data_IF_565595628291
#
_entry.id   IF_565595628291
#
_cell.length_a   1.000
_cell.length_b   1.000
_cell.length_c   1.000
_cell.angle_alpha   90.00
_cell.angle_beta   90.00
_cell.angle_gamma   90.00
#
_symmetry.space_group_name_H-M   'P 1'
#
loop_
_entity.id
_entity.type
_entity.pdbx_description
1 polymer ?
#
# COMPACT_ATOMS: atom_id res chain seq x y z
N UNK A 1 27.87 -13.45 -8.71
CA UNK A 1 29.12 -12.53 -9.33
C UNK A 1 28.69 -11.16 -8.45
N UNK A 2 28.58 -10.44 -7.89
CA UNK A 2 28.60 -9.21 -7.49
C UNK A 2 29.27 -8.53 -8.33
N UNK A 3 28.50 -7.53 -8.94
CA UNK A 3 29.43 -6.55 -10.00
C UNK A 3 29.50 -5.26 -9.03
N UNK A 4 30.26 -5.51 -8.57
CA UNK A 4 30.68 -4.43 -7.20
C UNK A 4 31.32 -2.86 -8.09
N UNK A 5 31.22 -2.89 -8.99
CA UNK A 5 32.17 -1.51 -9.76
C UNK A 5 30.93 -1.13 -11.05
N UNK A 6 29.43 -0.74 -10.49
CA UNK A 6 28.52 -0.04 -11.23
C UNK A 6 28.79 1.32 -10.21
N UNK A 7 28.95 2.21 -11.40
CA UNK A 7 28.91 3.46 -10.92
C UNK A 7 27.80 3.56 -10.32
N UNK A 8 27.22 4.22 -9.04
CA UNK A 8 26.06 3.94 -8.73
C UNK A 8 25.28 6.24 -8.89
N UNK A 9 24.58 6.00 -9.72
CA UNK A 9 23.79 7.33 -10.11
C UNK A 9 22.42 7.22 -10.36
N UNK A 10 21.31 8.21 -10.33
CA UNK A 10 19.95 8.22 -10.07
C UNK A 10 19.76 8.99 -11.52
N UNK A 11 18.80 8.33 -11.88
CA UNK A 11 17.89 8.93 -13.30
C UNK A 11 17.79 10.72 -12.97
N UNK A 12 18.22 11.48 -14.18
CA UNK A 12 18.22 12.72 -13.92
C UNK A 12 16.91 13.62 -14.27
N UNK A 13 15.98 12.54 -14.54
CA UNK A 13 14.52 13.11 -14.73
C UNK A 13 13.20 12.85 -13.59
N UNK A 14 13.76 11.11 -12.28
CA UNK A 14 13.18 11.07 -11.32
C UNK A 14 14.13 10.82 -10.24
N UNK A 15 14.16 9.90 -9.74
CA UNK A 15 14.99 9.48 -8.65
C UNK A 15 15.50 7.67 -8.84
N UNK A 16 14.95 7.62 -9.77
CA UNK A 16 15.39 5.66 -10.00
C UNK A 16 16.77 5.60 -9.78
N UNK A 17 17.38 5.09 -9.25
CA UNK A 17 18.76 4.66 -9.36
C UNK A 17 19.02 3.51 -10.52
N UNK A 18 20.68 3.49 -10.73
CA UNK A 18 21.27 2.63 -11.41
C UNK A 18 21.45 1.03 -11.15
N UNK A 19 21.17 1.01 -9.44
CA UNK A 19 20.94 -0.52 -9.43
C UNK A 19 19.44 -0.75 -9.27
N UNK A 20 18.46 -0.34 -9.28
CA UNK A 20 17.58 -0.58 -9.93
C UNK A 20 16.64 -1.77 -10.79
N UNK A 21 16.18 -3.24 -10.39
CA UNK A 21 16.24 -4.46 -11.01
C UNK A 21 15.77 -3.70 -12.54
N UNK A 22 16.34 -4.68 -13.14
CA UNK A 22 16.07 -4.27 -14.89
C UNK A 22 15.89 -3.22 -15.72
N UNK A 23 16.47 -2.09 -15.05
CA UNK A 23 16.58 -0.76 -15.31
C UNK A 23 17.50 -0.63 -16.45
N UNK A 24 17.64 0.45 -17.10
CA UNK A 24 18.44 0.84 -18.43
C UNK A 24 18.35 2.16 -18.23
N UNK A 25 19.52 3.21 -19.34
CA UNK A 25 19.37 4.53 -19.00
C UNK A 25 20.01 4.57 -20.56
N UNK A 26 19.53 5.80 -21.08
CA UNK A 26 20.82 6.88 -22.34
C UNK A 26 21.63 7.52 -22.01
N UNK A 27 22.10 7.75 -22.82
CA UNK A 27 23.11 8.57 -22.51
C UNK A 27 23.21 9.67 -21.80
N UNK A 28 21.84 10.12 -21.73
CA UNK A 28 21.50 11.41 -20.93
C UNK A 28 21.45 11.15 -19.05
N UNK A 29 21.67 9.65 -19.26
CA UNK A 29 21.46 9.51 -17.35
C UNK A 29 20.15 9.36 -17.73
N UNK A 30 18.83 9.91 -18.30
CA UNK A 30 17.64 9.21 -18.12
C UNK A 30 16.44 7.80 -18.21
N UNK A 31 16.12 7.46 -17.22
CA UNK A 31 15.99 5.96 -17.12
C UNK A 31 14.70 5.67 -18.81
N UNK A 32 14.96 4.14 -19.28
CA UNK A 32 13.73 4.01 -19.80
C UNK A 32 12.35 4.14 -19.59
N UNK A 33 11.60 4.18 -17.94
CA UNK A 33 10.62 4.23 -17.61
C UNK A 33 10.30 6.02 -17.96
N UNK A 34 11.21 7.03 -17.66
CA UNK A 34 11.10 8.08 -18.08
C UNK A 34 11.02 8.69 -19.49
N UNK A 35 12.10 7.89 -20.30
CA UNK A 35 12.00 7.95 -21.99
C UNK A 35 10.53 7.51 -22.69
N UNK A 36 9.86 6.65 -21.79
CA UNK A 36 8.70 5.99 -22.33
C UNK A 36 7.17 6.88 -21.69
N UNK A 37 7.54 7.78 -20.89
CA UNK A 37 6.45 8.53 -20.56
C UNK A 37 6.17 9.53 -21.60
N UNK A 38 4.54 9.58 -21.39
CA UNK A 38 3.61 10.26 -22.91
C UNK A 38 3.36 11.83 -22.14
N UNK A 39 3.84 12.06 -20.70
CA UNK A 39 3.47 13.90 -20.47
C UNK A 39 2.34 13.39 -19.82
N UNK A 40 2.18 15.00 -19.02
CA UNK A 40 0.87 14.76 -18.49
C UNK A 40 -0.35 15.09 -18.78
N UNK A 41 -0.55 15.54 -20.12
CA UNK A 41 -1.71 15.69 -20.86
C UNK A 41 -2.60 14.44 -20.66
N UNK A 42 -1.42 13.28 -21.16
CA UNK A 42 -1.54 11.73 -21.38
C UNK A 42 -1.91 10.89 -20.33
N UNK A 43 -1.35 11.58 -19.54
CA UNK A 43 -1.78 10.62 -17.46
C UNK A 43 -3.17 11.26 -17.30
N UNK A 44 -3.63 12.38 -17.79
CA UNK A 44 -4.96 13.54 -17.40
C UNK A 44 -6.15 12.57 -18.10
N UNK A 45 -5.73 12.66 -18.98
CA UNK A 45 -6.56 12.02 -20.39
C UNK A 45 -7.39 10.49 -19.97
N UNK A 46 -6.07 9.72 -19.02
CA UNK A 46 -5.93 8.57 -18.85
C UNK A 46 -6.85 8.21 -17.27
N UNK A 47 -6.46 9.48 -16.47
CA UNK A 47 -6.85 9.25 -15.26
C UNK A 47 -8.74 9.34 -15.05
N UNK A 48 -9.03 10.81 -16.26
CA UNK A 48 -10.09 10.57 -16.28
C UNK A 48 -11.31 9.82 -16.68
N UNK A 49 -10.39 8.80 -18.13
CA UNK A 49 -11.10 7.67 -18.08
C UNK A 49 -11.90 6.87 -17.27
N UNK A 50 -10.53 6.11 -16.58
CA UNK A 50 -10.35 5.41 -15.27
C UNK A 50 -11.44 5.72 -14.31
N UNK A 51 -11.91 7.25 -14.15
CA UNK A 51 -13.17 7.97 -13.29
C UNK A 51 -14.31 7.59 -14.07
N UNK A 52 -14.56 7.88 -15.17
CA UNK A 52 -15.62 7.92 -16.13
C UNK A 52 -16.16 5.94 -15.83
N UNK A 53 -14.60 5.43 -15.77
CA UNK A 53 -14.85 3.94 -15.65
C UNK A 53 -15.69 3.45 -14.32
N UNK A 54 -15.46 3.96 -13.40
CA UNK A 54 -15.77 3.86 -12.26
C UNK A 54 -17.04 4.11 -11.82
N UNK A 55 -17.67 5.48 -12.50
CA UNK A 55 -18.63 5.91 -12.59
C UNK A 55 -19.71 4.91 -12.73
N UNK A 56 -19.58 4.34 -14.18
CA UNK A 56 -20.06 3.96 -14.93
C UNK A 56 -20.28 2.27 -14.02
N UNK A 57 -19.39 1.96 -13.19
CA UNK A 57 -19.35 0.32 -12.65
C UNK A 57 -20.40 1.04 -11.37
N UNK A 58 -20.06 2.15 -10.93
CA UNK A 58 -21.04 2.43 -9.31
C UNK A 58 -22.43 2.30 -10.15
N UNK A 59 -23.10 3.06 -11.10
CA UNK A 59 -24.57 2.85 -11.70
C UNK A 59 -25.08 1.12 -12.03
N UNK A 60 -23.77 0.06 -12.79
CA UNK A 60 -24.31 -1.13 -13.16
C UNK A 60 -23.84 -1.89 -11.76
N UNK A 61 -23.93 -1.53 -10.48
CA UNK A 61 -23.83 -2.10 -9.43
C UNK A 61 -24.72 -1.70 -8.37
N UNK A 62 -25.37 -0.40 -9.04
CA UNK A 62 -26.15 -0.50 -7.96
C UNK A 62 -27.39 -1.40 -7.52
N UNK A 63 -27.55 -1.60 -6.31
CA UNK A 63 -28.62 -2.59 -5.21
C UNK A 63 -28.59 -2.07 -3.82
N UNK A 64 -29.80 -2.72 -3.68
CA UNK A 64 -29.77 -2.69 -1.78
C UNK A 64 -28.58 -3.42 -1.81
N UNK A 65 -27.85 -2.87 -0.82
CA UNK A 65 -27.06 -3.72 -0.13
C UNK A 65 -26.57 -2.99 1.36
N UNK A 66 -26.17 -3.22 2.60
CA UNK A 66 -24.93 -2.93 3.83
C UNK A 66 -24.24 -1.90 3.24
N UNK A 67 -23.08 -1.98 2.79
CA UNK A 67 -22.17 -1.52 2.19
C UNK A 67 -21.91 -1.86 0.60
N UNK A 68 -21.31 -0.88 -0.31
CA UNK A 68 -20.88 -0.39 -1.14
C UNK A 68 -19.61 -0.95 -1.78
N UNK A 69 -18.60 -0.32 -0.77
CA UNK A 69 -17.35 -0.71 -1.03
C UNK A 69 -16.78 -1.22 0.70
N UNK A 70 -15.66 -1.99 0.50
CA UNK A 70 -15.17 -2.09 1.69
C UNK A 70 -13.57 -1.44 1.54
N UNK A 71 -12.72 -0.79 2.40
CA UNK A 71 -11.58 -0.11 2.48
C UNK A 71 -10.51 -0.78 3.81
N UNK A 72 -9.53 -1.05 2.46
CA UNK A 72 -8.37 -1.20 4.20
C UNK A 72 -7.86 -0.08 4.67
N UNK A 73 -8.01 0.40 5.68
CA UNK A 73 -8.00 1.42 6.40
C UNK A 73 -6.81 1.04 8.12
N UNK A 74 -5.81 1.97 7.63
CA UNK A 74 -4.72 2.53 8.16
C UNK A 74 -4.32 3.24 9.61
N UNK A 75 -5.74 4.09 9.55
CA UNK A 75 -5.30 5.43 9.85
C UNK A 75 -4.71 6.57 9.54
N UNK A 76 -4.04 6.12 8.52
CA UNK A 76 -3.00 6.89 8.11
C UNK A 76 -3.51 7.84 6.63
N UNK A 77 -2.64 9.08 6.34
CA UNK A 77 -3.24 10.05 5.40
C UNK A 77 -3.96 9.40 3.85
N UNK A 78 -3.43 8.94 3.42
CA UNK A 78 -3.91 8.07 2.13
C UNK A 78 -5.17 7.41 2.06
N UNK A 79 -5.19 6.13 3.32
CA UNK A 79 -6.42 5.67 3.48
C UNK A 79 -7.60 6.31 4.15
N UNK A 80 -7.27 6.94 4.54
CA UNK A 80 -8.37 8.39 5.72
C UNK A 80 -8.99 9.16 4.57
N UNK A 81 -8.34 9.62 3.02
CA UNK A 81 -8.54 10.55 2.11
C UNK A 81 -9.46 9.47 1.36
N UNK A 82 -9.12 8.77 0.71
CA UNK A 82 -9.69 6.80 0.51
C UNK A 82 -11.27 7.44 0.79
N UNK A 83 -11.48 7.00 1.85
CA UNK A 83 -12.75 6.86 2.91
C UNK A 83 -13.51 8.02 2.28
N UNK A 84 -12.87 9.32 2.41
CA UNK A 84 -13.98 10.56 2.27
C UNK A 84 -14.01 10.70 0.46
N UNK A 85 -13.38 10.00 0.03
CA UNK A 85 -13.64 9.84 -1.63
C UNK A 85 -14.37 9.04 -1.98
N UNK A 86 -14.86 7.89 -1.24
CA UNK A 86 -15.80 7.11 -1.35
C UNK A 86 -17.22 7.70 -0.58
N UNK A 87 -17.10 7.93 0.75
CA UNK A 87 -18.17 9.10 1.14
C UNK A 87 -18.88 9.97 0.32
N UNK A 88 -17.97 10.80 0.78
CA UNK A 88 -18.66 12.53 0.07
C UNK A 88 -18.63 12.35 -1.19
N UNK A 89 -17.23 12.20 -1.82
CA UNK A 89 -17.56 12.57 -3.23
C UNK A 89 -18.29 11.55 -4.46
N UNK A 90 -18.29 9.79 -4.16
CA UNK A 90 -18.86 8.68 -4.75
C UNK A 90 -20.15 8.42 -4.30
N UNK A 91 -20.64 9.00 -2.89
CA UNK A 91 -21.82 8.72 -2.14
C UNK A 91 -21.75 7.24 -1.78
N UNK A 92 -21.12 6.45 -1.53
CA UNK A 92 -21.20 5.22 -1.70
C UNK A 92 -20.76 4.59 -0.27
N UNK A 93 -21.52 3.49 0.97
CA UNK A 93 -21.89 3.10 1.87
C UNK A 93 -20.40 2.24 1.89
N UNK A 94 -19.48 2.85 2.89
CA UNK A 94 -18.19 2.20 3.40
C UNK A 94 -18.49 1.29 4.42
N UNK A 95 -17.13 -0.01 3.86
CA UNK A 95 -17.21 -0.33 5.46
C UNK A 95 -15.88 -0.38 5.88
N UNK A 96 -15.03 -0.30 6.59
CA UNK A 96 -13.89 0.03 6.79
C UNK A 96 -13.14 -1.50 7.70
N UNK A 97 -11.93 -1.81 7.02
CA UNK A 97 -11.20 -3.16 8.18
C UNK A 97 -9.78 -2.24 8.15
N UNK A 98 -9.61 -2.52 9.71
CA UNK A 98 -8.28 -2.22 10.14
C UNK A 98 -7.83 -2.89 10.42
N UNK A 99 -6.16 -3.75 10.01
CA UNK A 99 -5.76 -4.82 10.53
C UNK A 99 -4.58 -4.22 11.59
N UNK A 100 -4.67 -4.49 12.97
CA UNK A 100 -3.77 -3.95 14.31
C UNK A 100 -2.54 -5.39 14.02
N UNK A 101 -1.75 -4.68 13.28
CA UNK A 101 -0.39 -5.71 13.04
C UNK A 101 0.64 -5.09 14.17
N UNK A 102 -0.24 -5.13 15.52
CA UNK A 102 1.09 -4.68 16.75
C UNK A 102 1.91 -3.33 16.85
N UNK A 103 1.88 -2.44 15.29
CA UNK A 103 2.78 -1.71 15.39
C UNK A 103 1.90 -0.33 14.37
N UNK A 104 0.67 0.05 15.03
CA UNK A 104 0.28 0.73 14.49
C UNK A 104 0.35 1.55 15.81
N UNK A 105 0.77 3.03 15.51
CA UNK A 105 1.11 4.29 15.71
C UNK A 105 -0.47 4.00 16.72
N UNK A 106 -0.01 5.18 17.82
CA UNK A 106 -1.02 5.79 18.56
C UNK A 106 -2.51 6.07 18.22
N UNK A 107 -1.54 7.69 17.76
CA UNK A 107 -1.94 8.72 16.50
C UNK A 107 -3.38 7.79 15.74
N UNK A 108 -2.19 7.39 15.11
CA UNK A 108 -3.45 6.64 13.87
C UNK A 108 -4.12 5.72 14.44
N UNK A 109 -4.21 5.07 15.51
CA UNK A 109 -5.24 4.46 16.05
C UNK A 109 -6.51 5.15 16.60
N UNK A 110 -6.45 6.47 16.97
CA UNK A 110 -7.06 7.75 17.71
C UNK A 110 -7.57 8.39 15.84
N UNK A 111 -6.45 8.25 15.02
CA UNK A 111 -7.48 8.55 13.53
C UNK A 111 -8.67 7.84 13.36
N UNK A 112 -8.21 6.65 13.34
CA UNK A 112 -9.39 5.45 12.79
C UNK A 112 -10.91 5.81 13.73
N UNK A 113 -10.40 6.00 15.14
CA UNK A 113 -11.31 6.40 16.03
C UNK A 113 -12.56 7.60 15.49
N UNK A 114 -11.38 8.63 14.93
CA UNK A 114 -12.37 10.06 15.24
C UNK A 114 -12.82 10.39 13.60
N UNK A 115 -11.91 9.79 12.39
CA UNK A 115 -12.63 9.87 11.40
C UNK A 115 -13.49 8.83 10.83
N UNK A 116 -14.02 7.67 11.44
CA UNK A 116 -14.82 6.95 11.25
C UNK A 116 -16.28 7.39 12.10
N UNK A 117 -16.29 7.90 13.10
CA UNK A 117 -16.95 8.55 14.02
C UNK A 117 -17.33 9.82 13.25
N UNK A 118 -16.65 10.70 12.35
CA UNK A 118 -16.92 12.28 11.99
C UNK A 118 -17.18 11.72 10.47
N UNK A 119 -16.69 10.79 10.06
CA UNK A 119 -17.72 9.87 8.32
C UNK A 119 -18.62 9.30 8.73
N UNK A 120 -18.95 8.80 9.46
CA UNK A 120 -20.17 7.83 9.69
C UNK A 120 -20.22 6.62 9.44
N UNK A 121 -18.52 6.38 9.37
CA UNK A 121 -18.25 4.71 8.63
C UNK A 121 -18.07 3.39 9.78
N UNK A 122 -18.39 2.85 9.17
CA UNK A 122 -18.03 1.63 10.75
C UNK A 122 -17.04 0.71 10.07
N UNK A 123 -16.24 0.46 11.30
CA UNK A 123 -14.61 -0.06 11.61
C UNK A 123 -14.71 -1.45 11.68
N UNK A 124 -14.35 -2.90 10.76
CA UNK A 124 -13.99 -3.65 11.35
C UNK A 124 -12.30 -4.03 11.85
N UNK A 125 -12.20 -3.90 13.30
CA UNK A 125 -10.73 -4.03 13.66
C UNK A 125 -10.42 -5.38 14.12
N UNK A 126 -9.34 -6.29 13.24
CA UNK A 126 -8.74 -7.37 13.22
C UNK A 126 -7.58 -7.54 13.70
N UNK A 127 -7.30 -7.63 15.00
CA UNK A 127 -6.12 -7.83 16.15
C UNK A 127 -5.47 -9.44 16.23
N UNK A 128 -4.69 -9.92 15.28
CA UNK A 128 -4.25 -11.02 15.76
C UNK A 128 -3.29 -11.82 16.37
N UNK A 129 -3.13 -12.45 16.83
CA UNK A 129 -2.00 -13.02 17.81
C UNK A 129 -0.69 -12.16 17.89
N UNK A 130 -0.53 -11.28 18.87
CA UNK A 130 0.85 -10.55 18.96
C UNK A 130 2.29 -11.15 18.85
N UNK A 131 2.41 -12.34 19.53
CA UNK A 131 3.18 -12.94 19.39
C UNK A 131 3.57 -14.48 18.23
N UNK A 132 1.94 -14.38 17.38
CA UNK A 132 2.71 -14.86 15.77
C UNK A 132 3.01 -13.89 14.99
N UNK A 133 2.59 -12.66 15.16
CA UNK A 133 2.96 -11.53 14.38
C UNK A 133 4.91 -10.87 14.68
N UNK A 134 4.57 -10.92 15.59
CA UNK A 134 6.61 -10.85 15.90
C UNK A 134 6.90 -11.54 15.50
N UNK A 135 6.68 -13.26 15.82
CA UNK A 135 7.75 -14.21 15.07
C UNK A 135 7.94 -14.28 13.65
N UNK A 136 6.66 -13.67 12.66
CA UNK A 136 6.77 -13.73 11.03
C UNK A 136 7.52 -12.00 11.37
N UNK A 137 7.87 -11.03 11.79
CA UNK A 137 8.37 -9.58 11.46
C UNK A 137 9.68 -9.73 11.66
N UNK A 138 10.04 -10.71 12.92
CA UNK A 138 11.56 -10.86 13.22
C UNK A 138 12.36 -12.32 12.36
N UNK A 139 11.43 -13.10 11.78
CA UNK A 139 12.00 -13.97 10.77
C UNK A 139 11.89 -13.12 9.19
N UNK A 140 11.43 -11.98 8.90
CA UNK A 140 11.69 -11.69 7.94
C UNK A 140 12.72 -10.50 7.82
N UNK A 141 13.15 -10.11 9.25
CA UNK A 141 13.83 -9.03 9.53
C UNK A 141 15.29 -9.89 9.18
N UNK A 142 15.41 -11.35 9.44
CA UNK A 142 16.66 -12.30 9.54
C UNK A 142 17.05 -12.80 8.13
N UNK A 143 15.79 -12.95 7.28
CA UNK A 143 15.78 -13.76 6.26
C UNK A 143 14.98 -13.02 5.13
N UNK A 144 15.25 -13.24 3.47
CA UNK A 144 13.78 -12.97 2.82
C UNK A 144 12.94 -14.29 2.37
N UNK A 145 11.94 -13.94 2.34
CA UNK A 145 10.73 -14.42 2.36
C UNK A 145 10.22 -14.32 0.76
N UNK A 146 10.70 -13.86 0.00
CA UNK A 146 9.57 -13.79 -1.15
C UNK A 146 10.45 -13.50 -2.26
N UNK A 147 10.27 -13.79 -3.57
CA UNK A 147 11.24 -13.40 -4.67
C UNK A 147 11.58 -11.86 -4.67
N UNK A 148 12.99 -11.81 -5.47
CA UNK A 148 13.10 -10.35 -5.76
C UNK A 148 12.47 -9.47 -6.18
N UNK A 149 11.38 -9.87 -6.92
CA UNK A 149 9.87 -9.50 -8.45
C UNK A 149 9.55 -8.85 -7.17
N UNK A 150 9.10 -9.36 -6.31
CA UNK A 150 7.85 -8.72 -5.01
C UNK A 150 8.71 -7.73 -4.50
N UNK A 151 9.56 -8.01 -4.01
CA UNK A 151 10.53 -6.99 -2.94
C UNK A 151 10.74 -5.68 -3.74
N UNK A 152 11.01 -5.49 -5.14
CA UNK A 152 10.76 -4.04 -5.56
C UNK A 152 9.80 -2.99 -5.33
N UNK A 153 8.91 -3.44 -4.81
CA UNK A 153 7.79 -2.45 -4.49
C UNK A 153 7.74 -2.63 -3.15
N UNK A 154 8.32 -3.24 -2.01
CA UNK A 154 8.37 -3.23 -0.52
C UNK A 154 9.19 -4.16 -0.31
N UNK A 155 10.06 -3.79 1.31
CA UNK A 155 10.58 -4.63 2.61
C UNK A 155 9.91 -5.93 2.25
N UNK A 156 10.53 -6.94 2.82
CA UNK A 156 9.70 -8.34 2.90
C UNK A 156 8.75 -8.09 4.36
N UNK A 157 9.12 -7.30 5.28
CA UNK A 157 8.67 -7.15 6.82
C UNK A 157 7.06 -6.26 6.07
N UNK A 158 6.99 -5.58 5.02
CA UNK A 158 6.09 -4.66 4.63
C UNK A 158 4.96 -5.59 3.72
N UNK A 159 5.72 -6.67 3.14
CA UNK A 159 4.98 -8.03 2.44
C UNK A 159 4.60 -8.77 2.89
N UNK A 160 5.04 -9.02 4.04
CA UNK A 160 4.70 -10.11 5.01
C UNK A 160 3.21 -9.32 5.67
N UNK A 161 2.93 -8.06 6.05
CA UNK A 161 2.06 -7.37 6.49
C UNK A 161 1.10 -6.97 5.74
N UNK A 162 1.17 -6.80 4.27
CA UNK A 162 0.35 -6.31 3.61
C UNK A 162 -0.62 -7.44 2.77
N UNK A 163 0.20 -9.16 2.91
CA UNK A 163 -0.87 -9.61 2.78
C UNK A 163 -1.56 -10.09 4.19
N UNK A 164 -1.40 -10.01 4.94
CA UNK A 164 -2.94 -10.10 6.08
C UNK A 164 -4.08 -8.77 5.67
N UNK A 165 -3.56 -8.05 5.53
CA UNK A 165 -4.38 -6.75 5.01
C UNK A 165 -4.94 -7.16 4.33
N UNK A 166 -4.66 -7.34 2.78
CA UNK A 166 -5.04 -8.27 1.54
C UNK A 166 -5.84 -9.58 1.98
N UNK A 167 -5.73 -10.30 2.33
CA UNK A 167 -6.61 -11.22 2.82
C UNK A 167 -7.93 -11.55 3.61
N UNK A 168 -7.60 -10.61 4.75
CA UNK A 168 -8.61 -10.07 5.24
C UNK A 168 -10.23 -9.18 4.89
N UNK A 169 -8.96 -8.32 3.99
CA UNK A 169 -10.22 -7.10 3.03
C UNK A 169 -10.77 -7.93 2.22
N UNK A 170 -10.50 -9.03 1.35
CA UNK A 170 -11.18 -9.72 0.10
C UNK A 170 -11.81 -10.89 0.72
N UNK A 171 -11.39 -11.38 2.15
CA UNK A 171 -12.25 -12.49 2.69
C UNK A 171 -13.20 -11.84 2.95
N UNK A 172 -13.37 -10.84 4.08
CA UNK A 172 -14.85 -9.90 4.37
C UNK A 172 -15.57 -9.81 3.13
N UNK A 173 -14.51 -9.18 2.07
CA UNK A 173 -15.52 -8.32 1.00
C UNK A 173 -16.62 -9.74 0.68
N UNK A 174 -16.08 -10.99 0.45
CA UNK A 174 -16.70 -12.24 -0.24
C UNK A 174 -18.13 -12.67 0.91
N UNK A 175 -17.50 -12.76 2.02
CA UNK A 175 -18.42 -12.94 3.43
C UNK A 175 -19.79 -12.02 3.07
N UNK A 176 -19.75 -10.75 2.81
CA UNK A 176 -20.59 -9.79 2.89
C UNK A 176 -20.92 -9.27 1.57
N UNK A 177 -20.28 -10.18 0.76
CA UNK A 177 -21.03 -9.88 -0.55
C UNK A 177 -20.72 -7.83 -1.48
N UNK A 178 -19.72 -7.74 -0.75
CA UNK A 178 -19.83 -6.76 -1.39
C UNK A 178 -18.65 -6.08 -2.40
N UNK A 179 -19.19 -5.23 -3.22
CA UNK A 179 -18.48 -5.79 -4.93
C UNK A 179 -17.59 -5.08 -5.17
N UNK A 180 -16.93 -3.79 -4.53
CA UNK A 180 -15.67 -2.89 -4.21
C UNK A 180 -14.71 -3.22 -3.30
N UNK A 181 -13.68 -3.29 -3.57
CA UNK A 181 -12.49 -2.97 -2.32
C UNK A 181 -11.69 -1.73 -2.85
N UNK A 182 -11.57 -1.15 -1.84
CA UNK A 182 -10.87 0.13 -1.95
C UNK A 182 -9.26 -0.09 -1.40
N UNK A 183 -8.16 0.80 -1.74
CA UNK A 183 -7.10 1.15 -0.86
C UNK A 183 -6.94 2.08 -1.02
N UNK A 184 -6.33 2.75 -0.39
CA UNK A 184 -5.59 4.04 -0.23
C UNK A 184 -3.85 4.11 -1.16
N UNK A 185 -4.02 3.29 -2.06
CA UNK A 185 -2.51 3.56 -2.88
C UNK A 185 -2.37 4.64 -3.74
N UNK A 186 -1.25 5.11 -3.29
CA UNK A 186 -0.67 6.76 -4.00
C UNK A 186 -0.48 6.17 -5.38
N UNK A 187 -0.35 7.21 -6.35
CA UNK A 187 -0.49 6.87 -7.72
C UNK A 187 0.54 6.53 -8.03
N UNK A 188 2.28 6.07 -7.45
CA UNK A 188 3.04 5.36 -7.88
C UNK A 188 2.79 4.01 -7.13
N UNK A 189 2.46 3.43 -6.35
CA UNK A 189 2.27 2.39 -5.88
C UNK A 189 1.31 1.15 -7.12
N UNK A 190 0.12 1.63 -7.38
CA UNK A 190 -0.49 1.47 -8.41
C UNK A 190 -0.57 2.14 -10.38
N UNK A 191 -0.64 1.33 -10.95
CA UNK A 191 -0.49 2.07 -12.11
C UNK A 191 -1.77 1.88 -12.78
N UNK A 192 -2.18 3.11 -13.47
CA UNK A 192 -3.70 3.85 -13.43
C UNK A 192 -4.79 2.76 -14.47
N UNK A 193 -4.04 1.95 -14.74
CA UNK A 193 -4.94 0.92 -16.15
C UNK A 193 -5.26 -0.24 -14.67
N UNK A 194 -4.46 -0.38 -13.44
CA UNK A 194 -5.00 -1.27 -12.56
C UNK A 194 -5.95 -0.65 -11.51
N UNK A 195 -6.35 0.53 -11.65
CA UNK A 195 -7.31 1.60 -10.85
C UNK A 195 -8.12 0.97 -10.50
N UNK A 196 -8.98 0.44 -11.98
CA UNK A 196 -10.67 0.10 -11.61
C UNK A 196 -10.53 -1.48 -12.39
N UNK A 197 -10.68 -2.50 -11.63
CA UNK A 197 -10.15 -3.97 -12.06
C UNK A 197 -11.12 -5.03 -11.49
N UNK A 198 -11.68 -5.46 -12.20
CA UNK A 198 -12.44 -7.08 -11.79
C UNK A 198 -11.45 -7.82 -11.52
N UNK A 199 -11.46 -8.11 -9.84
CA UNK A 199 -10.28 -9.60 -9.44
C UNK A 199 -10.47 -10.39 -10.21
N UNK A 200 -9.45 -11.22 -10.35
CA UNK A 200 -9.47 -12.68 -10.89
C UNK A 200 -9.14 -13.41 -9.78
N UNK A 201 -9.80 -14.53 -10.00
CA UNK A 201 -9.86 -15.43 -8.56
C UNK A 201 -8.79 -16.39 -8.89
N UNK A 202 -8.51 -16.81 -9.74
CA UNK A 202 -7.23 -18.03 -10.60
C UNK A 202 -5.90 -17.12 -9.72
N UNK A 203 -5.77 -15.84 -10.42
CA UNK A 203 -4.62 -14.98 -9.77
C UNK A 203 -4.41 -14.59 -8.50
N UNK A 204 -5.49 -14.31 -7.80
CA UNK A 204 -5.44 -13.91 -6.64
C UNK A 204 -5.06 -15.13 -5.51
N UNK A 205 -5.60 -16.78 -6.06
CA UNK A 205 -5.28 -17.53 -5.40
C UNK A 205 -3.56 -18.32 -5.69
N UNK A 206 -3.00 -17.59 -6.52
CA UNK A 206 -1.59 -17.85 -6.93
C UNK A 206 -0.88 -17.18 -6.02
N UNK A 207 -1.47 -15.63 -6.17
CA UNK A 207 -1.02 -14.31 -5.23
C UNK A 207 -1.07 -15.02 -3.98
N UNK A 208 -1.80 -15.39 -3.30
CA UNK A 208 -1.94 -16.06 -1.93
C UNK A 208 -1.21 -17.25 -1.62
N UNK A 209 -0.62 -17.78 -2.15
CA UNK A 209 -0.12 -18.66 -1.92
C UNK A 209 1.21 -18.14 -2.23
N UNK A 210 1.60 -17.67 -2.80
CA UNK A 210 2.86 -17.28 -2.82
C UNK A 210 3.38 -16.10 -1.38
N UNK A 211 1.98 -15.54 -0.70
CA UNK A 211 2.78 -15.26 0.16
C UNK A 211 2.27 -16.13 1.58
N UNK A 212 1.48 -16.85 1.65
CA UNK A 212 0.60 -17.85 2.28
C UNK A 212 2.22 -19.15 2.44
N UNK A 213 2.67 -19.23 1.89
CA UNK A 213 3.42 -20.36 2.32
C UNK A 213 4.80 -20.20 2.99
N UNK A 214 5.31 -19.46 2.53
CA UNK A 214 6.91 -19.02 3.36
C UNK A 214 6.22 -18.39 5.28
N UNK A 215 5.06 -17.66 5.06
CA UNK A 215 4.12 -17.09 6.20
C UNK A 215 3.73 -18.31 7.47
N UNK A 216 3.25 -19.82 6.71
CA UNK A 216 2.55 -20.89 7.57
C UNK A 216 3.94 -21.61 7.39
N UNK A 217 4.81 -21.51 6.87
CA UNK A 217 6.02 -22.56 7.78
C UNK A 217 6.60 -21.61 8.89
N UNK A 218 6.20 -20.34 8.98
CA UNK A 218 6.63 -19.65 10.27
C UNK A 218 5.61 -19.90 11.61
N UNK A 219 4.61 -19.43 11.07
CA UNK A 219 3.19 -19.51 12.10
C UNK A 219 2.47 -20.78 12.10
N UNK A 220 2.59 -21.48 11.37
CA UNK A 220 1.85 -22.16 11.32
C UNK A 220 0.26 -22.72 10.68
N UNK A 221 -1.20 -22.68 10.63
CA UNK A 221 -2.08 -22.78 10.59
C UNK A 221 -2.88 -21.64 11.40
N UNK A 222 -2.26 -21.36 12.50
CA UNK A 222 -3.04 -20.18 13.12
C UNK A 222 -3.31 -18.53 12.18
N UNK A 223 -2.97 -18.78 10.71
CA UNK A 223 -2.38 -17.18 10.17
C UNK A 223 -4.11 -17.87 9.10
N UNK A 224 -4.09 -18.67 8.74
CA UNK A 224 -5.44 -19.14 8.20
C UNK A 224 -6.66 -18.41 8.06
N UNK A 225 -7.00 -18.50 9.12
CA UNK A 225 -8.33 -17.51 9.60
C UNK A 225 -8.33 -16.04 8.64
N UNK A 226 -7.02 -15.40 8.13
CA UNK A 226 -6.40 -14.50 7.72
C UNK A 226 -6.76 -13.67 6.59
N UNK A 227 -6.58 -15.27 5.74
CA UNK A 227 -6.78 -15.47 4.40
C UNK A 227 -8.34 -16.05 3.52
N UNK A 228 -8.44 -15.86 2.01
CA UNK A 228 -9.32 -16.55 1.57
C UNK A 228 -9.32 -17.82 1.53
N UNK A 229 -10.35 -18.53 1.79
CA UNK A 229 -10.18 -20.18 1.54
C UNK A 229 -10.45 -21.16 0.46
N UNK A 230 -10.48 -22.26 -0.21
CA UNK A 230 -10.48 -22.86 -1.09
C UNK A 230 -12.12 -22.81 -1.91
N UNK A 231 -12.80 -22.89 -0.84
CA UNK A 231 -14.24 -22.86 -1.32
C UNK A 231 -14.56 -21.33 -1.61
N UNK A 232 -13.91 -20.57 -0.66
CA UNK A 232 -14.44 -18.96 -1.29
C UNK A 232 -13.89 -18.94 -2.34
N UNK A 233 -12.76 -19.15 -3.16
CA UNK A 233 -11.85 -19.15 -4.66
C UNK A 233 -13.55 -20.01 -5.37
N UNK A 234 -14.16 -20.61 -5.31
CA UNK A 234 -15.10 -20.78 -5.86
C UNK A 234 -16.01 -20.48 -6.15
N UNK A 235 -16.46 -19.50 -5.96
CA UNK A 235 -17.25 -18.44 -6.02
C UNK A 235 -17.15 -17.05 -6.62
N UNK A 236 -17.06 -17.36 -8.02
CA UNK A 236 -15.84 -16.21 -8.80
C UNK A 236 -16.79 -15.46 -9.40
N UNK A 237 -18.49 -15.30 -9.21
CA UNK A 237 -19.33 -14.45 -9.14
C UNK A 237 -19.12 -12.97 -8.08
N UNK A 238 -18.55 -13.57 -6.69
CA UNK A 238 -18.76 -12.99 -5.87
C UNK A 238 -17.17 -11.76 -5.64
N UNK A 239 -16.52 -11.88 -6.59
CA UNK A 239 -15.00 -11.81 -6.36
C UNK A 239 -15.28 -9.88 -6.78
N UNK A 240 -14.59 -9.06 -6.14
CA UNK A 240 -15.18 -7.72 -5.91
C UNK A 240 -14.17 -6.69 -7.45
N UNK A 241 -14.47 -5.81 -7.69
CA UNK A 241 -13.24 -4.93 -7.95
C UNK A 241 -12.40 -4.00 -7.23
N UNK A 242 -11.29 -3.88 -7.59
CA UNK A 242 -10.65 -3.36 -6.96
C UNK A 242 -10.23 -1.52 -7.61
N UNK A 243 -10.08 -1.09 -6.59
CA UNK A 243 -10.70 0.51 -6.92
C UNK A 243 -9.48 1.45 -6.38
N UNK A 244 -8.85 1.69 -6.65
CA UNK A 244 -7.77 2.77 -6.31
C UNK A 244 -7.89 4.24 -6.60
N UNK A 245 -9.07 5.03 -6.05
CA UNK A 245 -9.35 5.91 -6.15
C UNK A 245 -8.03 7.59 -6.47
N UNK A 246 -7.00 7.43 -5.64
CA UNK A 246 -6.12 7.93 -5.78
C UNK A 246 -5.25 7.86 -6.70
N UNK A 247 -5.31 6.96 -7.69
CA UNK A 247 -4.07 6.40 -8.84
C UNK A 247 -5.15 7.08 -10.61
N UNK A 248 -6.89 7.90 -9.91
CA UNK A 248 -7.46 7.94 -11.40
C UNK A 248 -7.99 9.83 -10.62
N UNK A 249 -7.42 10.27 -9.72
CA UNK A 249 -8.29 11.42 -9.02
C UNK A 249 -6.73 12.64 -8.73
N UNK A 250 -6.92 13.41 -9.09
CA UNK A 250 -5.78 15.03 -8.64
C UNK A 250 -5.42 14.25 -7.07
N UNK A 251 -3.59 14.36 -7.15
CA UNK A 251 -2.97 13.87 -5.91
C UNK A 251 -2.46 14.95 -5.63
N UNK A 252 -2.69 15.82 -4.30
CA UNK A 252 -2.01 16.83 -4.07
C UNK A 252 -1.45 16.12 -1.88
N UNK A 253 -0.28 16.34 -1.89
CA UNK A 253 -0.32 15.66 -0.24
C UNK A 253 -0.90 16.89 0.64
N UNK A 254 -0.71 18.14 0.30
CA UNK A 254 -1.27 19.65 1.12
C UNK A 254 -2.63 19.32 1.48
N UNK A 255 -3.28 19.74 0.20
CA UNK A 255 -4.77 19.67 -0.31
C UNK A 255 -5.52 18.64 0.50
N UNK A 256 -4.99 17.14 0.21
CA UNK A 256 -5.18 15.85 1.03
C UNK A 256 -5.10 16.10 2.74
N UNK A 257 -3.98 16.75 3.35
CA UNK A 257 -3.59 17.16 4.61
C UNK A 257 -5.01 17.61 5.51
N UNK A 258 -5.01 18.72 4.39
CA UNK A 258 -6.08 20.08 4.92
C UNK A 258 -7.59 19.23 4.98
N UNK A 259 -7.89 18.23 3.77
CA UNK A 259 -9.27 17.93 3.92
C UNK A 259 -9.46 16.99 4.91
N UNK A 260 -8.31 16.12 5.23
CA UNK A 260 -8.33 14.83 6.34
C UNK A 260 -8.67 15.54 7.53
N UNK A 261 -8.14 16.93 8.00
CA UNK A 261 -8.28 17.31 9.08
C UNK A 261 -9.66 17.61 9.92
N UNK A 262 -10.48 17.81 8.83
CA UNK A 262 -11.81 18.81 8.92
C UNK A 262 -12.38 17.28 9.68
N UNK A 263 -12.11 15.85 9.55
CA UNK A 263 -12.43 14.88 10.13
C UNK A 263 -11.88 14.09 11.50
N UNK A 264 -11.15 15.30 12.00
CA UNK A 264 -10.26 14.68 13.18
C UNK A 264 -9.04 14.19 12.87
N UNK A 265 -8.55 14.08 11.64
CA UNK A 265 -6.97 13.20 11.21
C UNK A 265 -5.90 14.11 12.01
N UNK A 266 -5.03 13.67 12.64
CA UNK A 266 -3.82 14.32 12.90
C UNK A 266 -2.59 13.70 12.80
N UNK A 267 -1.51 14.36 12.16
CA UNK A 267 -0.41 13.80 12.13
C UNK A 267 0.11 12.94 12.90
N UNK A 268 1.03 11.65 12.44
CA UNK A 268 1.49 11.06 13.83
C UNK A 268 2.86 11.56 13.77
N UNK A 269 3.26 11.75 14.99
CA UNK A 269 5.16 11.87 15.13
C UNK A 269 5.97 11.06 15.28
N UNK A 270 5.79 10.03 15.14
CA UNK A 270 6.57 8.81 15.95
C UNK A 270 6.56 7.83 14.20
N UNK A 271 6.13 8.60 12.78
CA UNK A 271 6.61 7.45 11.99
C UNK A 271 7.18 7.93 11.08
N UNK A 272 8.19 7.51 10.10
CA UNK A 272 9.11 7.47 9.23
C UNK A 272 8.29 8.51 7.70
N UNK A 273 8.84 9.25 7.18
CA UNK A 273 8.56 9.95 5.97
C UNK A 273 7.81 9.31 4.93
N UNK A 274 7.81 8.32 4.75
CA UNK A 274 7.31 7.31 4.13
C UNK A 274 5.99 6.35 4.76
N UNK A 275 6.07 6.64 5.94
CA UNK A 275 4.26 6.13 6.99
C UNK A 275 3.40 7.32 7.67
N UNK A 276 2.26 7.04 7.35
CA UNK A 276 1.81 8.06 8.29
C UNK A 276 1.14 6.94 9.33
N UNK A 277 0.69 5.71 9.70
CA UNK A 277 0.03 5.06 10.55
C UNK A 277 1.10 3.83 11.29
N UNK A 278 2.28 3.45 10.68
CA UNK A 278 3.17 2.35 11.18
C UNK A 278 4.46 2.86 11.79
N UNK A 279 4.93 2.16 12.56
CA UNK A 279 5.97 2.36 13.63
C UNK A 279 7.23 1.47 13.01
N UNK A 280 6.72 0.55 12.56
CA UNK A 280 7.27 -0.22 12.04
C UNK A 280 8.57 -0.29 11.07
N UNK A 281 7.78 0.82 10.07
CA UNK A 281 8.35 0.97 8.59
C UNK A 281 9.42 1.50 8.75
N UNK A 282 10.11 2.24 9.51
CA UNK A 282 11.58 2.53 9.58
C UNK A 282 12.34 1.66 9.53
N UNK A 283 12.36 0.71 10.90
CA UNK A 283 13.32 -0.69 10.43
C UNK A 283 12.90 -1.96 9.37
N UNK A 284 11.99 -1.77 9.07
CA UNK A 284 11.57 -2.41 7.50
C UNK A 284 11.98 -1.88 6.21
N UNK A 285 11.94 -0.35 5.95
CA UNK A 285 13.30 0.23 5.40
C UNK A 285 15.21 0.15 5.57
N UNK A 286 15.48 0.16 6.71
CA UNK A 286 16.73 -0.05 7.04
C UNK A 286 17.15 -2.01 6.73
N UNK A 287 16.47 -2.61 6.97
CA UNK A 287 16.22 -4.08 6.39
C UNK A 287 16.56 -4.21 5.13
N UNK A 288 15.64 -3.43 4.24
CA UNK A 288 15.91 -3.55 2.66
C UNK A 288 16.81 -2.95 2.57
N UNK A 289 17.02 -1.98 2.90
CA UNK A 289 18.33 -1.02 2.07
C UNK A 289 19.31 -1.28 2.49
N UNK A 290 19.56 -2.22 3.90
CA UNK A 290 21.05 -3.30 3.87
C UNK A 290 20.96 -4.33 3.11
N UNK A 291 19.93 -4.95 2.61
CA UNK A 291 19.57 -6.04 1.71
C UNK A 291 20.21 -5.65 0.48
N UNK A 292 19.58 -4.88 -0.33
CA UNK A 292 19.32 -4.34 -1.86
C UNK A 292 19.94 -3.02 -2.15
N UNK A 293 20.37 -2.31 -1.48
CA UNK A 293 21.07 -0.99 -1.43
C UNK A 293 20.28 -0.09 -1.89
N UNK A 294 18.93 -0.34 -2.12
CA UNK A 294 18.12 1.07 -2.17
C UNK A 294 16.91 1.08 -1.55
N UNK A 295 16.39 2.08 -1.64
CA UNK A 295 14.86 2.24 -0.69
C UNK A 295 13.52 1.72 -1.27
N UNK A 296 12.72 0.67 -0.46
CA UNK A 296 11.57 0.15 -0.76
C UNK A 296 10.85 1.00 -1.90
N UNK A 297 10.86 2.28 -1.59
CA UNK A 297 9.47 3.40 -1.70
C UNK A 297 10.05 4.06 -3.29
N UNK A 298 11.38 3.71 -3.80
CA UNK A 298 12.46 4.55 -5.09
C UNK A 298 11.22 4.37 -6.05
N UNK A 299 10.47 3.00 -6.09
CA UNK A 299 9.80 3.09 -7.40
C UNK A 299 8.46 3.76 -7.42
N UNK A 300 7.82 4.10 -6.53
CA UNK A 300 6.66 4.29 -6.57
C UNK A 300 6.88 6.40 -6.75
N UNK A 301 7.83 6.40 -5.66
CA UNK A 301 8.43 8.11 -5.75
C UNK A 301 8.92 8.67 -6.99
N UNK A 302 9.46 7.47 -7.79
CA UNK A 302 10.36 7.99 -9.19
C UNK A 302 8.81 8.10 -10.38
N UNK A 303 7.96 7.36 -9.65
CA UNK A 303 6.63 7.48 -10.75
C UNK A 303 6.01 8.72 -10.69
N UNK A 304 5.92 9.60 -8.84
CA UNK A 304 5.32 10.70 -8.57
C UNK A 304 6.20 11.58 -8.70
N UNK A 305 7.43 11.62 -9.18
CA UNK A 305 8.49 12.27 -9.93
C UNK A 305 7.93 12.60 -11.01
N UNK A 306 8.46 11.45 -11.78
CA UNK A 306 7.99 11.65 -13.51
C UNK A 306 6.72 12.19 -13.60
N UNK A 307 5.55 11.73 -13.26
CA UNK A 307 4.27 12.47 -13.56
C UNK A 307 3.78 13.81 -12.84
N UNK A 308 5.15 14.13 -11.88
CA UNK A 308 4.93 16.03 -11.66
C UNK A 308 3.80 16.11 -10.19
N UNK A 309 3.41 14.51 -9.77
CA UNK A 309 3.14 14.64 -8.04
C UNK A 309 4.77 15.21 -7.50
N UNK A 310 5.43 15.19 -6.87
CA UNK A 310 6.61 15.44 -6.52
C UNK A 310 7.64 16.15 -7.20
N UNK A 311 8.01 16.98 -6.85
CA UNK A 311 9.49 17.77 -7.35
C UNK A 311 10.42 16.37 -7.24
N UNK A 312 11.78 16.77 -8.01
CA UNK A 312 12.61 15.50 -7.81
C UNK A 312 13.29 15.94 -6.36
N UNK A 313 13.62 17.35 -6.03
CA UNK A 313 14.05 17.12 -4.72
C UNK A 313 13.02 16.75 -3.44
N UNK A 314 12.03 16.96 -3.59
CA UNK A 314 11.16 16.04 -2.65
C UNK A 314 11.08 14.51 -2.71
N UNK A 315 11.28 14.52 -4.51
CA UNK A 315 11.54 12.90 -3.91
C UNK A 315 12.78 12.45 -3.60
N UNK A 316 13.86 13.26 -3.47
CA UNK A 316 15.27 12.31 -3.07
C UNK A 316 14.96 13.07 -1.64
N UNK A 317 14.53 13.46 -1.14
CA UNK A 317 14.13 13.94 0.54
C UNK A 317 13.61 12.54 1.08
N UNK A 318 12.48 12.32 0.44
CA UNK A 318 11.84 10.83 0.66
C UNK A 318 12.40 9.40 1.06
N UNK A 319 13.68 9.75 0.08
CA UNK A 319 14.11 7.99 -0.08
C UNK A 319 15.96 8.21 0.25
N UNK A 320 16.27 9.53 0.27
CA UNK A 320 18.30 9.57 0.42
C UNK A 320 18.15 9.56 2.46
N UNK A 321 17.56 10.52 2.78
CA UNK A 321 17.65 10.20 3.80
C UNK A 321 18.05 8.94 5.16
N UNK A 322 19.13 8.72 5.77
CA UNK A 322 19.14 7.71 6.77
C UNK A 322 17.86 7.46 7.81
N UNK A 323 17.48 6.19 7.90
CA UNK A 323 16.41 5.63 8.95
C UNK A 323 15.98 6.54 10.31
N UNK A 324 15.34 7.50 10.51
CA UNK A 324 14.75 7.47 12.05
C UNK A 324 15.13 6.49 13.04
N UNK A 325 16.59 6.69 13.34
CA UNK A 325 17.46 5.57 14.75
C UNK A 325 16.17 5.37 16.11
N UNK A 326 15.36 6.00 16.20
CA UNK A 326 14.75 5.96 17.44
C UNK A 326 13.71 4.83 17.44
N UNK A 327 13.02 5.33 16.22
CA UNK A 327 12.14 4.34 15.46
C UNK A 327 12.24 3.00 15.10
N UNK A 328 13.81 3.00 14.65
CA UNK A 328 14.22 1.43 14.47
C UNK A 328 14.87 0.93 15.71
N UNK A 329 15.32 1.94 16.81
CA UNK A 329 15.21 1.20 17.73
C UNK A 329 14.32 0.54 18.34
N UNK A 330 13.21 1.57 18.59
CA UNK A 330 11.72 1.38 19.50
C UNK A 330 11.20 0.13 18.71
N UNK A 331 11.18 -0.41 17.24
CA UNK A 331 10.74 -1.65 16.35
C UNK A 331 11.71 -2.84 16.66
N UNK A 332 13.29 -2.51 17.32
CA UNK A 332 14.08 -3.74 16.97
C UNK A 332 13.40 -3.95 18.64
N UNK A 333 13.23 -2.98 19.76
CA UNK A 333 12.74 -3.43 21.39
C UNK A 333 11.27 -4.62 21.34
N UNK A 334 10.69 -3.83 20.12
CA UNK A 334 9.18 -4.48 20.46
C UNK A 334 9.54 -5.72 19.56
N UNK A 335 10.10 -5.87 18.49
CA UNK A 335 10.42 -7.30 17.98
C UNK A 335 11.42 -7.99 18.84
N UNK A 336 11.69 -7.65 20.14
CA UNK A 336 13.34 -8.22 20.96
C UNK A 336 14.16 -8.76 20.22
N UNK A 337 14.71 -7.97 19.59
CA UNK A 337 16.12 -8.07 18.10
C UNK A 337 17.09 -7.72 19.33
N UNK A 338 16.94 -6.62 20.29
CA UNK A 338 17.77 -5.99 21.38
C UNK A 338 17.88 -6.34 22.76
#
# INVERSE_FOLDING_TARGET
>A
MTNKDVERFLCRKCVLPSTFPGITFNDDSVCHHCQRYKGKDATLARQKKYEDKFLKLIESQKQKRDYDVIVAYSGGKDSTYTIDVFVNRYNLKVLTVTFDNTFISPTALKNITRVCGNLGVDNLLVKPNPTMLRKIFKTAASRELYSAKTLERASTICTSCISFVKGITLRTALEKKIPFVGYGWSPGQAPVQASVMKTNPAFMKESQQATLGPLREIAGDALLPFFVTDEQFTQKELFPWNIHPLAFLEYDEDKIVERIKEFGWERPNDTDPNSSNCTLNAFANQVHRKRYDFHPYVWEIANMVRTGVLTREEGMEKIEPPENMEMVIYSEKELRLI
#
